data_IF_369241184285
#
_entry.id   IF_369241184285
#
_cell.length_a   1.000
_cell.length_b   1.000
_cell.length_c   1.000
_cell.angle_alpha   90.00
_cell.angle_beta   90.00
_cell.angle_gamma   90.00
#
_symmetry.space_group_name_H-M   'P 1'
#
loop_
_entity.id
_entity.type
_entity.pdbx_description
1 polymer ?
#
# COMPACT_ATOMS: atom_id res chain seq x y z
N UNK A 1 -41.06 -44.12 -30.23
CA UNK A 1 -41.52 -43.30 -29.27
C UNK A 1 -40.98 -42.11 -28.61
N UNK A 2 -40.68 -41.42 -29.22
CA UNK A 2 -39.39 -40.06 -28.95
C UNK A 2 -40.45 -39.07 -28.28
N UNK A 3 -40.91 -38.53 -27.73
CA UNK A 3 -42.25 -37.60 -27.28
C UNK A 3 -41.79 -37.11 -25.94
N UNK A 4 -41.50 -38.61 -25.29
CA UNK A 4 -41.61 -38.02 -23.64
C UNK A 4 -40.12 -37.64 -22.96
N UNK A 5 -39.23 -37.12 -23.43
CA UNK A 5 -37.57 -36.56 -23.47
C UNK A 5 -37.60 -35.11 -23.40
N UNK A 6 -38.25 -34.69 -24.09
CA UNK A 6 -38.31 -33.00 -24.34
C UNK A 6 -38.98 -31.98 -23.75
N UNK A 7 -39.88 -32.61 -23.25
CA UNK A 7 -40.93 -32.02 -22.24
C UNK A 7 -40.36 -31.62 -21.09
N UNK A 8 -39.59 -32.61 -20.39
CA UNK A 8 -39.12 -32.79 -18.77
C UNK A 8 -37.75 -31.89 -19.17
N UNK A 9 -36.84 -31.79 -20.21
CA UNK A 9 -35.40 -30.93 -20.54
C UNK A 9 -35.88 -29.89 -20.80
N UNK A 10 -37.00 -29.09 -21.01
CA UNK A 10 -37.41 -27.20 -21.11
C UNK A 10 -37.92 -26.87 -19.54
N UNK A 11 -38.56 -27.79 -19.44
CA UNK A 11 -39.32 -27.68 -17.40
C UNK A 11 -37.76 -27.59 -16.87
N UNK A 12 -36.96 -28.37 -16.64
CA UNK A 12 -35.19 -28.48 -16.50
C UNK A 12 -34.81 -26.68 -16.91
N UNK A 13 -34.74 -27.06 -18.19
CA UNK A 13 -33.85 -25.18 -18.74
C UNK A 13 -34.60 -24.11 -17.77
N UNK A 14 -35.97 -24.20 -17.70
CA UNK A 14 -36.56 -22.75 -17.17
C UNK A 14 -36.39 -23.09 -15.72
N UNK A 15 -36.30 -24.16 -14.96
CA UNK A 15 -36.17 -24.09 -13.38
C UNK A 15 -34.51 -23.52 -13.38
N UNK A 16 -34.01 -24.02 -14.18
CA UNK A 16 -32.47 -23.50 -14.11
C UNK A 16 -32.05 -21.79 -14.24
N UNK A 17 -32.41 -21.28 -15.67
CA UNK A 17 -32.76 -20.10 -15.55
C UNK A 17 -33.79 -19.45 -14.45
N UNK A 18 -34.50 -19.83 -13.94
CA UNK A 18 -35.01 -19.18 -13.00
C UNK A 18 -34.47 -19.13 -11.47
N UNK A 19 -34.01 -20.33 -11.27
CA UNK A 19 -32.65 -20.18 -10.10
C UNK A 19 -31.38 -19.35 -10.33
N UNK A 20 -31.09 -19.29 -11.61
CA UNK A 20 -29.75 -18.37 -12.01
C UNK A 20 -30.37 -16.80 -12.20
N UNK A 21 -31.75 -16.27 -12.28
CA UNK A 21 -31.47 -15.05 -12.56
C UNK A 21 -31.59 -14.28 -11.37
N UNK A 22 -31.40 -14.69 -10.06
CA UNK A 22 -31.30 -14.05 -8.63
C UNK A 22 -29.67 -13.50 -8.65
N UNK A 23 -28.74 -14.98 -8.98
CA UNK A 23 -27.49 -14.64 -9.09
C UNK A 23 -26.31 -13.66 -9.64
N UNK A 24 -27.43 -13.68 -11.09
CA UNK A 24 -26.89 -12.99 -11.91
C UNK A 24 -26.99 -11.48 -11.79
N UNK A 25 -28.45 -11.46 -11.23
CA UNK A 25 -28.84 -9.44 -10.54
C UNK A 25 -27.81 -9.37 -9.42
N UNK A 26 -27.18 -10.34 -8.78
CA UNK A 26 -26.60 -9.49 -7.95
C UNK A 26 -25.38 -9.62 -8.01
N UNK A 27 -24.95 -10.36 -9.09
CA UNK A 27 -23.61 -10.28 -9.79
C UNK A 27 -23.08 -8.90 -10.07
N UNK A 28 -24.33 -8.71 -11.31
CA UNK A 28 -24.63 -7.06 -11.71
C UNK A 28 -24.59 -6.02 -10.43
N UNK A 29 -25.45 -6.19 -9.95
CA UNK A 29 -25.30 -5.19 -8.58
C UNK A 29 -24.19 -5.25 -8.61
N UNK A 30 -23.13 -6.24 -7.62
CA UNK A 30 -22.16 -5.51 -7.20
C UNK A 30 -20.84 -4.90 -8.09
N UNK A 31 -21.09 -5.63 -9.48
CA UNK A 31 -20.35 -4.89 -10.32
C UNK A 31 -20.79 -3.43 -10.38
N UNK A 32 -22.02 -2.80 -10.62
CA UNK A 32 -22.78 -1.73 -10.46
C UNK A 32 -22.08 -1.41 -8.97
N UNK A 33 -21.99 -1.41 -8.04
CA UNK A 33 -21.73 -1.36 -6.89
C UNK A 33 -20.50 -0.44 -6.69
N UNK A 34 -19.61 -1.42 -7.05
CA UNK A 34 -18.03 -1.64 -7.66
C UNK A 34 -17.25 0.06 -8.40
N UNK A 35 -17.97 -0.15 -9.62
CA UNK A 35 -18.53 0.91 -10.76
C UNK A 35 -18.42 2.52 -9.87
N UNK A 36 -19.79 2.45 -9.21
CA UNK A 36 -20.03 3.56 -8.41
C UNK A 36 -18.69 4.07 -7.72
N UNK A 37 -18.53 3.10 -6.63
CA UNK A 37 -17.42 3.55 -5.41
C UNK A 37 -16.01 3.97 -6.55
N UNK A 38 -15.34 3.46 -7.68
CA UNK A 38 -14.48 3.78 -8.19
C UNK A 38 -14.67 4.86 -8.89
N UNK A 39 -15.67 5.54 -9.29
CA UNK A 39 -16.33 7.13 -9.84
C UNK A 39 -15.93 8.25 -8.24
N UNK A 40 -16.70 7.32 -7.39
CA UNK A 40 -16.49 8.08 -5.92
C UNK A 40 -15.16 8.42 -5.71
N UNK A 41 -14.02 7.26 -5.81
CA UNK A 41 -12.70 7.57 -5.63
C UNK A 41 -12.43 8.58 -6.31
N UNK A 42 -12.82 8.33 -7.54
CA UNK A 42 -11.84 9.34 -8.36
C UNK A 42 -12.61 10.75 -8.30
N UNK A 43 -13.62 11.04 -7.17
CA UNK A 43 -14.00 12.20 -7.56
C UNK A 43 -13.37 12.69 -6.15
N UNK A 44 -13.49 12.45 -5.28
CA UNK A 44 -12.87 12.65 -3.87
C UNK A 44 -11.27 12.91 -4.13
N UNK A 45 -10.32 11.75 -4.90
CA UNK A 45 -8.88 12.32 -5.25
C UNK A 45 -9.04 13.52 -5.96
N UNK A 46 -9.74 14.09 -7.12
CA UNK A 46 -9.42 15.18 -7.69
C UNK A 46 -10.22 16.15 -6.88
N UNK A 47 -10.35 16.42 -5.85
CA UNK A 47 -10.51 17.43 -4.92
C UNK A 47 -9.70 17.54 -4.26
N UNK A 48 -9.31 16.38 -3.83
CA UNK A 48 -7.89 16.98 -3.39
C UNK A 48 -6.75 17.87 -4.43
N UNK A 49 -6.61 17.14 -4.99
CA UNK A 49 -5.78 17.90 -6.40
C UNK A 49 -5.41 19.34 -6.43
N UNK A 50 -6.98 20.36 -5.83
CA UNK A 50 -6.75 21.69 -5.77
C UNK A 50 -5.47 21.89 -4.70
N UNK A 51 -5.32 21.16 -4.17
CA UNK A 51 -4.35 21.77 -2.77
C UNK A 51 -2.87 21.93 -3.32
N UNK A 52 -2.57 23.25 -3.39
CA UNK A 52 -0.88 23.25 -4.01
C UNK A 52 0.38 22.84 -3.82
N UNK A 53 0.25 21.64 -2.68
CA UNK A 53 1.31 21.21 -2.06
C UNK A 53 1.64 19.76 -2.59
N UNK A 54 0.46 19.02 -3.39
CA UNK A 54 1.04 17.55 -4.19
C UNK A 54 1.35 18.14 -5.40
N UNK A 55 2.19 16.81 -6.54
CA UNK A 55 2.01 17.47 -7.52
C UNK A 55 0.95 17.13 -8.60
N UNK A 56 0.35 17.36 -9.43
CA UNK A 56 -0.89 17.21 -9.88
C UNK A 56 -0.72 15.68 -10.55
N UNK A 57 0.38 15.41 -11.26
CA UNK A 57 0.78 13.94 -12.12
C UNK A 57 0.57 12.94 -11.19
N UNK A 58 0.71 12.83 -10.12
CA UNK A 58 1.22 11.79 -8.60
C UNK A 58 -0.33 11.76 -7.94
N UNK A 59 -1.08 12.68 -8.01
CA UNK A 59 -3.04 12.69 -7.77
C UNK A 59 -3.35 11.52 -8.89
N UNK A 60 -2.94 12.21 -10.31
CA UNK A 60 -3.68 11.67 -11.11
C UNK A 60 -3.41 9.86 -11.27
N UNK A 61 -2.01 9.92 -11.04
CA UNK A 61 -1.81 8.11 -10.72
C UNK A 61 -2.25 7.76 -9.96
N UNK A 62 -2.53 8.00 -8.98
CA UNK A 62 -3.17 7.37 -8.00
C UNK A 62 -4.76 7.08 -7.95
N UNK A 63 -5.11 8.06 -8.53
CA UNK A 63 -6.62 8.29 -8.50
C UNK A 63 -6.46 6.89 -9.73
N UNK A 64 -5.72 7.10 -11.05
CA UNK A 64 -6.02 6.03 -11.85
C UNK A 64 -6.29 4.55 -11.74
N UNK A 65 -4.81 4.04 -10.71
CA UNK A 65 -4.57 2.89 -10.03
C UNK A 65 -5.94 2.65 -9.12
N UNK A 66 -6.33 3.54 -8.65
CA UNK A 66 -7.66 2.86 -7.48
C UNK A 66 -8.57 2.81 -8.03
N UNK A 67 -8.92 3.35 -9.38
CA UNK A 67 -10.10 3.46 -10.20
C UNK A 67 -9.80 1.95 -10.98
N UNK A 68 -8.60 1.52 -11.47
CA UNK A 68 -8.66 0.18 -11.93
C UNK A 68 -8.57 -0.92 -11.09
N UNK A 69 -8.10 -0.49 -9.55
CA UNK A 69 -8.25 -1.67 -8.57
C UNK A 69 -9.42 -1.93 -8.68
N UNK A 70 -10.90 -0.93 -8.05
CA UNK A 70 -11.89 -0.73 -7.76
C UNK A 70 -12.64 -2.06 -8.90
N UNK A 71 -12.39 -1.18 -10.09
CA UNK A 71 -13.03 -2.26 -11.67
C UNK A 71 -12.66 -3.69 -11.35
N UNK A 72 -11.48 -3.89 -11.00
CA UNK A 72 -10.77 -5.07 -11.36
C UNK A 72 -11.64 -6.18 -10.23
N UNK A 73 -11.51 -5.61 -8.90
CA UNK A 73 -12.28 -6.10 -7.81
C UNK A 73 -13.75 -6.36 -7.76
N UNK A 74 -14.07 -5.24 -8.60
CA UNK A 74 -15.71 -5.29 -8.64
C UNK A 74 -16.23 -6.54 -9.60
N UNK A 75 -15.32 -6.56 -10.84
CA UNK A 75 -15.71 -7.71 -11.99
C UNK A 75 -15.59 -8.88 -11.23
N UNK A 76 -14.43 -9.31 -10.75
CA UNK A 76 -14.13 -10.55 -10.13
C UNK A 76 -15.38 -11.15 -9.23
N UNK A 77 -15.54 -9.99 -8.06
CA UNK A 77 -16.91 -10.23 -7.20
C UNK A 77 -17.76 -10.92 -7.54
N UNK A 78 -18.31 -9.78 -8.88
CA UNK A 78 -19.28 -9.95 -9.60
C UNK A 78 -19.69 -11.48 -10.20
N UNK A 79 -18.80 -11.62 -10.95
CA UNK A 79 -18.39 -12.92 -11.67
C UNK A 79 -18.36 -14.04 -10.73
N UNK A 80 -17.86 -13.60 -9.19
CA UNK A 80 -17.69 -15.02 -8.00
C UNK A 80 -19.33 -15.12 -8.03
N UNK A 81 -20.02 -13.97 -7.65
CA UNK A 81 -21.23 -13.83 -7.15
C UNK A 81 -22.32 -14.18 -7.99
N UNK A 82 -21.97 -14.26 -9.37
CA UNK A 82 -23.09 -15.19 -10.65
C UNK A 82 -22.80 -16.73 -11.13
N UNK A 83 -21.84 -17.02 -9.64
CA UNK A 83 -21.07 -18.94 -9.80
C UNK A 83 -20.51 -19.13 -10.30
N UNK A 84 -19.57 -17.99 -11.08
CA UNK A 84 -18.38 -17.84 -11.76
C UNK A 84 -17.15 -18.69 -11.02
N UNK A 85 -16.57 -19.77 -11.40
CA UNK A 85 -15.13 -20.15 -10.99
C UNK A 85 -14.11 -18.73 -11.05
N UNK A 86 -13.71 -17.94 -10.13
CA UNK A 86 -12.51 -17.20 -10.27
C UNK A 86 -11.89 -16.91 -9.28
N UNK A 87 -11.08 -18.44 -8.99
CA UNK A 87 -10.20 -18.90 -8.42
C UNK A 87 -8.85 -18.56 -9.14
N UNK A 88 -8.54 -18.80 -10.14
CA UNK A 88 -7.47 -18.51 -11.14
C UNK A 88 -7.03 -16.70 -11.22
N UNK A 89 -8.15 -16.05 -11.07
CA UNK A 89 -7.73 -14.63 -11.64
C UNK A 89 -7.63 -14.25 -10.57
N UNK A 90 -7.95 -14.77 -8.70
CA UNK A 90 -7.70 -14.06 -7.94
C UNK A 90 -6.20 -14.63 -7.35
N UNK A 91 -5.85 -16.02 -7.88
CA UNK A 91 -4.49 -16.26 -7.68
C UNK A 91 -3.25 -15.36 -8.43
N UNK A 92 -4.02 -14.80 -10.02
CA UNK A 92 -3.18 -14.45 -10.51
C UNK A 92 -2.98 -12.56 -10.24
N UNK A 93 -4.45 -12.11 -9.53
CA UNK A 93 -4.27 -11.10 -8.61
C UNK A 93 -3.22 -10.83 -7.78
N UNK A 94 -2.89 -12.34 -6.50
CA UNK A 94 -2.43 -12.35 -5.83
C UNK A 94 -0.76 -12.17 -5.72
N UNK A 95 -0.53 -12.62 -7.19
CA UNK A 95 1.15 -13.19 -7.54
C UNK A 95 1.40 -11.67 -8.46
N UNK A 96 0.29 -10.92 -8.42
CA UNK A 96 0.64 -9.41 -9.51
C UNK A 96 0.78 -8.58 -7.83
N UNK A 97 -0.10 -8.63 -7.12
CA UNK A 97 0.18 -7.29 -5.90
C UNK A 97 1.36 -8.12 -4.76
N UNK A 98 1.65 -9.77 -5.24
CA UNK A 98 2.87 -9.71 -4.12
C UNK A 98 3.72 -9.35 -4.84
N UNK A 99 4.14 -9.26 -6.57
CA UNK A 99 5.35 -8.83 -7.47
C UNK A 99 5.19 -7.15 -7.02
N UNK A 100 4.11 -6.58 -7.38
CA UNK A 100 4.06 -5.12 -7.13
C UNK A 100 5.11 -4.67 -5.41
N UNK A 101 4.05 -5.83 -4.32
CA UNK A 101 4.73 -5.28 -2.88
C UNK A 101 6.29 -5.23 -2.86
N UNK A 102 6.64 -6.56 -3.41
CA UNK A 102 8.22 -6.66 -3.59
C UNK A 102 8.98 -5.56 -4.08
N UNK A 103 8.77 -4.82 -5.35
CA UNK A 103 8.81 -3.75 -5.80
C UNK A 103 9.03 -2.62 -5.07
N UNK A 104 7.77 -2.36 -4.10
CA UNK A 104 7.62 -1.21 -3.13
C UNK A 104 8.42 -1.31 -1.63
N UNK A 105 9.30 -2.96 -1.42
CA UNK A 105 9.71 -3.14 -0.37
C UNK A 105 10.81 -1.83 0.39
N UNK A 106 11.62 -1.36 -0.40
CA UNK A 106 12.76 -0.68 -0.09
C UNK A 106 11.88 0.95 0.53
N UNK A 107 10.71 1.41 -0.31
CA UNK A 107 10.31 2.50 -0.06
C UNK A 107 9.29 2.61 1.43
N UNK A 108 9.01 1.17 1.71
CA UNK A 108 7.72 1.12 2.99
C UNK A 108 9.34 1.04 4.25
N UNK A 109 10.23 0.34 3.81
CA UNK A 109 11.45 0.12 4.83
C UNK A 109 12.33 1.45 5.08
N UNK A 110 12.20 1.84 4.30
CA UNK A 110 13.01 3.53 4.43
C UNK A 110 11.63 4.44 5.41
N UNK A 111 10.48 4.43 4.92
CA UNK A 111 9.63 4.63 5.67
C UNK A 111 9.13 4.49 6.95
N UNK A 112 9.19 3.21 7.13
CA UNK A 112 9.05 2.96 8.67
C UNK A 112 10.13 2.87 9.57
N UNK A 113 11.43 2.31 9.08
CA UNK A 113 12.85 3.09 9.79
C UNK A 113 13.05 4.30 9.88
N UNK A 114 12.50 5.35 9.48
CA UNK A 114 12.50 7.08 9.54
C UNK A 114 11.45 6.85 10.61
N UNK A 115 10.56 6.10 10.80
CA UNK A 115 9.55 6.95 11.68
C UNK A 115 9.87 6.32 13.23
N UNK A 116 10.70 4.77 13.22
CA UNK A 116 11.04 4.46 14.61
C UNK A 116 12.44 5.07 14.47
N UNK A 117 13.26 5.53 13.86
CA UNK A 117 14.12 6.26 14.30
C UNK A 117 13.79 7.12 15.49
N UNK A 118 12.41 8.42 14.87
CA UNK A 118 12.33 9.69 15.38
C UNK A 118 11.14 9.02 16.62
N UNK A 119 10.69 8.13 17.02
CA UNK A 119 9.96 7.63 17.75
C UNK A 119 10.72 6.89 18.93
N UNK A 120 11.71 6.02 19.08
CA UNK A 120 12.42 5.56 19.65
C UNK A 120 13.81 6.79 19.94
N UNK A 121 13.94 7.50 19.12
CA UNK A 121 15.17 8.87 19.34
C UNK A 121 16.38 7.87 19.68
N UNK A 122 16.67 6.65 19.15
CA UNK A 122 17.74 6.12 19.25
C UNK A 122 19.21 7.01 19.16
N UNK A 123 19.02 8.19 18.02
CA UNK A 123 19.90 9.02 17.90
C UNK A 123 19.11 10.44 17.30
N UNK A 124 19.63 11.54 17.92
CA UNK A 124 18.89 12.83 17.51
C UNK A 124 19.37 13.47 16.46
N UNK A 125 18.96 14.83 15.46
CA UNK A 125 19.18 16.06 15.10
C UNK A 125 20.20 16.49 15.81
N UNK A 126 21.58 16.71 15.44
CA UNK A 126 22.52 17.41 16.49
C UNK A 126 23.83 16.35 16.87
N UNK A 127 23.79 14.61 17.31
CA UNK A 127 24.29 13.67 17.52
C UNK A 127 25.35 13.51 16.22
N UNK A 128 26.62 13.36 16.82
CA UNK A 128 27.80 12.75 15.54
C UNK A 128 27.78 11.35 15.85
N UNK A 129 26.89 10.56 14.53
CA UNK A 129 27.12 9.58 14.66
C UNK A 129 27.64 8.83 13.72
N UNK A 130 28.27 7.57 13.54
CA UNK A 130 29.14 6.62 12.72
C UNK A 130 28.19 5.23 12.36
N UNK A 131 28.34 5.12 10.70
CA UNK A 131 27.44 3.93 9.81
C UNK A 131 28.01 3.78 8.89
N UNK A 132 28.22 2.72 8.40
CA UNK A 132 28.64 1.65 6.99
C UNK A 132 30.01 2.37 6.59
N UNK A 133 30.62 3.19 7.36
CA UNK A 133 31.44 3.72 6.42
C UNK A 133 31.67 5.09 7.14
N UNK A 134 30.43 5.39 6.85
CA UNK A 134 30.50 7.02 7.00
C UNK A 134 30.39 7.75 8.40
N UNK A 135 30.81 8.97 8.86
CA UNK A 135 30.85 9.80 10.24
C UNK A 135 30.70 11.09 10.13
N UNK A 136 29.64 11.64 10.45
CA UNK A 136 29.32 12.68 10.74
C UNK A 136 28.01 13.49 11.96
N UNK A 137 27.62 14.76 11.38
CA UNK A 137 26.66 15.36 12.30
C UNK A 137 25.57 15.26 11.80
N UNK A 138 24.46 14.33 12.24
CA UNK A 138 23.13 14.49 11.85
C UNK A 138 22.47 15.88 11.90
N UNK A 139 22.12 16.30 10.54
CA UNK A 139 21.51 18.15 10.47
C UNK A 139 20.13 17.69 10.47
N UNK A 140 19.21 16.70 9.88
CA UNK A 140 17.89 16.39 9.58
C UNK A 140 17.57 14.79 9.45
N UNK A 141 16.43 14.64 9.97
CA UNK A 141 15.65 13.34 9.54
C UNK A 141 14.41 13.65 9.15
N UNK A 142 14.89 13.25 7.86
CA UNK A 142 13.45 13.21 6.95
C UNK A 142 12.79 11.60 6.62
N UNK A 143 11.36 11.17 6.50
CA UNK A 143 11.12 10.02 6.43
C UNK A 143 11.33 8.94 5.92
N UNK A 144 12.14 9.26 4.59
CA UNK A 144 12.91 8.43 4.08
C UNK A 144 14.52 8.73 4.17
N UNK A 145 15.50 9.60 4.76
CA UNK A 145 16.64 9.79 4.48
C UNK A 145 17.07 10.79 6.05
N UNK A 146 18.33 10.50 6.41
CA UNK A 146 18.61 11.37 7.66
C UNK A 146 19.97 12.41 6.52
N UNK A 147 20.11 13.36 6.88
CA UNK A 147 21.13 13.96 6.20
C UNK A 147 22.28 14.15 7.41
N UNK A 148 23.44 13.48 6.96
CA UNK A 148 24.55 13.12 7.19
C UNK A 148 25.64 14.78 7.06
N UNK A 149 26.07 15.65 8.22
CA UNK A 149 27.31 16.35 7.25
C UNK A 149 28.25 15.50 7.64
N UNK A 150 29.50 15.07 7.12
CA UNK A 150 30.24 14.94 7.30
C UNK A 150 31.91 16.01 7.44
N UNK A 151 31.43 17.36 7.69
CA UNK A 151 32.30 18.60 7.70
C UNK A 151 32.35 18.99 6.11
N UNK A 152 32.78 18.25 5.14
CA UNK A 152 32.83 18.47 3.62
C UNK A 152 31.63 17.82 2.71
N UNK A 153 31.04 16.71 2.90
CA UNK A 153 30.34 16.34 2.27
C UNK A 153 28.72 16.31 2.81
N UNK A 154 27.12 16.66 2.43
CA UNK A 154 26.24 16.60 2.86
C UNK A 154 25.57 14.56 2.38
N UNK A 155 25.63 13.93 3.28
CA UNK A 155 25.25 12.32 2.52
C UNK A 155 23.93 12.07 3.43
N UNK A 156 23.57 12.08 2.21
CA UNK A 156 21.56 11.42 2.34
C UNK A 156 21.93 9.91 2.42
N UNK A 157 21.71 9.36 4.03
CA UNK A 157 21.40 8.11 4.14
C UNK A 157 19.93 7.67 4.23
N UNK A 158 19.89 6.66 3.29
CA UNK A 158 18.55 5.68 3.69
C UNK A 158 18.15 5.34 4.87
N UNK A 159 16.81 5.48 5.48
CA UNK A 159 17.04 4.86 6.91
C UNK A 159 16.73 3.78 7.15
N UNK A 160 16.67 2.59 6.40
CA UNK A 160 16.69 1.49 6.24
C UNK A 160 18.32 0.96 6.58
N UNK A 161 19.13 1.75 6.31
CA UNK A 161 20.57 1.48 6.96
C UNK A 161 20.79 1.54 8.27
N UNK A 162 20.29 3.16 8.56
CA UNK A 162 20.49 3.33 9.77
C UNK A 162 19.66 2.79 10.58
N UNK A 163 18.66 2.10 10.50
CA UNK A 163 17.70 0.90 11.32
C UNK A 163 18.54 -0.56 11.11
N UNK A 164 19.11 -1.25 9.77
CA UNK A 164 19.59 -2.80 9.67
C UNK A 164 20.87 -2.15 10.03
N UNK A 165 21.61 -1.51 10.29
CA UNK A 165 23.31 -1.63 10.74
C UNK A 165 23.89 -1.10 12.09
N UNK A 166 24.18 -1.15 12.44
CA UNK A 166 25.04 -0.79 14.13
C UNK A 166 25.33 0.65 13.52
N UNK A 167 24.83 1.71 14.33
CA UNK A 167 25.17 3.10 14.78
C UNK A 167 25.52 3.03 15.86
N UNK A 168 27.03 3.88 16.10
CA UNK A 168 27.72 4.36 17.12
C UNK A 168 27.24 5.69 16.82
N UNK A 169 27.26 6.36 18.10
CA UNK A 169 27.16 7.66 18.89
C UNK A 169 28.15 7.86 19.32
N UNK A 170 28.62 9.49 18.52
CA UNK A 170 29.80 9.42 18.88
C UNK A 170 30.16 11.13 19.90
N UNK A 171 30.69 10.49 20.95
CA UNK A 171 30.72 11.77 22.40
C UNK A 171 29.68 11.49 23.58
N UNK A 172 28.33 10.42 23.25
CA UNK A 172 27.53 10.21 24.55
C UNK A 172 28.36 9.28 25.62
N UNK A 173 28.60 9.87 26.69
CA UNK A 173 28.75 9.07 27.71
C UNK A 173 28.58 8.10 27.68
N UNK A 174 28.56 6.44 28.33
CA UNK A 174 27.35 5.24 28.07
C UNK A 174 26.37 5.74 29.51
N UNK A 175 26.33 6.50 30.33
CA UNK A 175 25.07 6.99 30.83
C UNK A 175 23.99 8.27 30.20
N UNK A 176 24.38 9.31 29.08
CA UNK A 176 23.28 10.12 28.77
C UNK A 176 22.39 9.85 28.13
N UNK A 177 21.99 8.82 27.36
CA UNK A 177 20.75 8.49 27.05
C UNK A 177 19.51 8.02 27.93
N UNK A 178 20.07 7.68 29.02
CA UNK A 178 19.24 7.71 30.07
C UNK A 178 18.51 8.57 30.84
N UNK A 179 19.32 9.77 31.01
CA UNK A 179 18.82 10.93 31.85
C UNK A 179 17.56 11.56 30.73
N UNK A 180 17.90 11.63 29.38
CA UNK A 180 16.97 12.36 28.82
C UNK A 180 16.13 12.23 28.30
N UNK A 181 15.50 11.06 28.25
CA UNK A 181 14.19 9.93 28.39
C UNK A 181 13.71 10.41 29.97
N UNK A 182 14.56 10.44 31.07
CA UNK A 182 14.40 11.20 32.71
C UNK A 182 13.82 12.11 32.88
N UNK A 183 14.35 13.11 32.45
CA UNK A 183 14.35 14.71 32.65
C UNK A 183 13.07 15.07 31.55
N UNK A 184 12.35 14.45 30.94
CA UNK A 184 11.04 14.58 30.33
C UNK A 184 9.34 14.58 31.05
N UNK A 185 9.83 13.76 32.27
CA UNK A 185 8.59 13.63 32.85
C UNK A 185 8.12 14.26 34.53
#
# INVERSE_FOLDING_TARGET
>A
MPKLYTADSIEVLRLKIMESLPTIAGGIAVIIGFWLLAILARSIVSRVSTSKRIEPALVRLMAKAAYIGLIVTGLIMGLGTMGVNVSALVAGLGLTGFALGFALKDIISNLLAGVLVILYQTFGEGDRIKVSGFEGKVQRIDLRYTLLDTGTDVVFLPNQLLFNNPVVVVGTEPGGVSEAAVASN
#
